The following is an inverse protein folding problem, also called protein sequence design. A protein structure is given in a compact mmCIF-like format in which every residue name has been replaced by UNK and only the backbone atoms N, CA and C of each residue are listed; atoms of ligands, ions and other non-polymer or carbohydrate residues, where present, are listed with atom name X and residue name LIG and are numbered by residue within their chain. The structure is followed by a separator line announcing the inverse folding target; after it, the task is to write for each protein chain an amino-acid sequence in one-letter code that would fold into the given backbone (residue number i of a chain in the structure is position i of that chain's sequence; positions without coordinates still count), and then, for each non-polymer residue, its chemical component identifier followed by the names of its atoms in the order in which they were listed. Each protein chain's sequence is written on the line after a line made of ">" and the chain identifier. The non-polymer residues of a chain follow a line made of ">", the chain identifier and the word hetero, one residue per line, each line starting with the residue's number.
data_IF_271706008689
#
_entry.id   IF_271706008689
#
_cell.length_a   1.000
_cell.length_b   1.000
_cell.length_c   1.000
_cell.angle_alpha   90.00
_cell.angle_beta   90.00
_cell.angle_gamma   90.00
#
_symmetry.space_group_name_H-M   'P 1'
#
loop_
_entity.id
_entity.type
_entity.pdbx_description
1 polymer ?
#
# COMPACT_ATOMS: atom_id res chain seq x y z
N UNK A 1 59.76 9.84 12.38
CA UNK A 1 59.06 11.39 13.50
C UNK A 1 57.80 10.92 12.04
N UNK A 2 56.97 10.88 12.87
CA UNK A 2 55.45 10.44 11.90
C UNK A 2 55.44 10.55 11.36
N UNK A 3 54.44 8.90 11.14
CA UNK A 3 52.66 8.72 11.88
C UNK A 3 52.10 9.75 10.46
N UNK A 4 51.33 9.14 9.64
CA UNK A 4 50.02 8.90 9.43
C UNK A 4 49.52 8.56 8.41
N UNK A 5 48.57 7.45 9.26
CA UNK A 5 48.02 6.69 8.39
C UNK A 5 46.64 7.15 8.42
N UNK A 6 46.49 7.47 6.91
CA UNK A 6 44.89 7.99 6.39
C UNK A 6 43.66 6.93 6.04
N UNK A 7 43.33 7.25 7.29
CA UNK A 7 41.80 5.77 7.60
C UNK A 7 41.19 7.02 7.80
N UNK A 8 39.75 6.61 7.29
CA UNK A 8 38.37 6.94 7.42
C UNK A 8 38.04 8.13 6.86
N UNK A 9 36.91 8.19 5.46
CA UNK A 9 35.95 8.78 5.14
C UNK A 9 35.12 7.77 4.34
N UNK A 10 34.46 6.71 4.68
CA UNK A 10 33.64 5.66 4.13
C UNK A 10 32.36 5.11 4.76
N UNK A 11 31.79 6.36 5.46
CA UNK A 11 30.92 5.47 6.38
C UNK A 11 29.42 6.17 6.24
N UNK A 12 29.16 7.02 5.17
CA UNK A 12 28.08 7.93 5.15
C UNK A 12 27.26 8.05 3.90
N UNK A 13 27.08 6.30 3.35
CA UNK A 13 26.14 6.00 1.89
C UNK A 13 24.72 4.98 2.71
N UNK A 14 24.54 4.41 3.32
CA UNK A 14 23.97 3.40 4.33
C UNK A 14 22.12 4.22 4.73
N UNK A 15 22.26 5.49 4.43
CA UNK A 15 21.03 5.94 4.98
C UNK A 15 20.29 6.12 4.05
N UNK A 16 19.54 5.10 2.94
CA UNK A 16 17.81 5.58 2.41
C UNK A 16 18.03 4.36 1.63
N UNK A 17 18.09 3.32 1.46
CA UNK A 17 18.20 2.06 0.44
C UNK A 17 16.48 1.68 0.51
N UNK A 18 16.39 0.78 1.84
CA UNK A 18 15.18 0.65 2.45
C UNK A 18 14.02 1.27 2.40
N UNK A 19 14.01 2.63 2.56
CA UNK A 19 12.95 3.47 2.40
C UNK A 19 12.29 3.54 1.38
N UNK A 20 13.15 4.00 -0.11
CA UNK A 20 13.00 4.01 -1.51
C UNK A 20 12.40 2.36 -1.92
N UNK A 21 13.10 1.79 -1.22
CA UNK A 21 12.85 0.19 -1.99
C UNK A 21 11.28 -0.30 -1.11
N UNK A 22 10.86 0.00 -0.39
CA UNK A 22 9.87 -0.41 0.37
C UNK A 22 8.67 0.86 -0.09
N UNK A 23 8.78 1.90 -0.69
CA UNK A 23 8.26 2.87 -1.41
C UNK A 23 7.91 2.25 -2.67
N UNK A 24 8.63 1.77 -3.54
CA UNK A 24 8.34 1.14 -5.11
C UNK A 24 7.80 -0.24 -4.96
N UNK A 25 7.64 -1.23 -3.66
CA UNK A 25 7.20 -2.43 -3.40
C UNK A 25 5.75 -1.84 -3.09
N UNK A 26 5.53 -1.10 -2.04
CA UNK A 26 4.08 -0.97 -1.73
C UNK A 26 3.64 -0.10 -2.81
N UNK A 27 3.81 0.25 -3.89
CA UNK A 27 3.43 0.56 -5.00
C UNK A 27 2.84 0.11 -5.92
N UNK A 28 3.65 -1.11 -6.60
CA UNK A 28 3.80 -2.67 -7.14
C UNK A 28 2.65 -3.03 -6.26
N UNK A 29 2.17 -3.60 -4.91
CA UNK A 29 1.58 -4.08 -4.24
C UNK A 29 0.17 -3.74 -4.71
N UNK A 30 0.03 -2.06 -4.45
CA UNK A 30 -1.64 -1.29 -5.06
C UNK A 30 -1.77 -1.60 -6.27
N UNK A 31 -0.95 -1.26 -7.69
CA UNK A 31 -0.90 -1.59 -8.51
C UNK A 31 -1.19 -3.15 -9.18
N UNK A 32 -0.66 -3.30 -8.38
CA UNK A 32 -1.55 -5.31 -9.15
C UNK A 32 -2.86 -5.69 -8.39
N UNK A 33 -3.34 -4.98 -6.76
CA UNK A 33 -4.45 -4.69 -6.60
C UNK A 33 -5.41 -4.46 -7.40
N UNK A 34 -5.17 -2.99 -8.03
CA UNK A 34 -6.15 -2.59 -9.39
C UNK A 34 -6.01 -3.40 -10.46
N UNK A 35 -5.25 -3.98 -10.98
CA UNK A 35 -5.16 -5.10 -12.31
C UNK A 35 -5.83 -6.16 -12.03
N UNK A 36 -5.60 -6.81 -10.63
CA UNK A 36 -6.40 -7.82 -10.37
C UNK A 36 -7.93 -7.35 -9.97
N UNK A 37 -8.46 -6.37 -9.34
CA UNK A 37 -9.53 -5.75 -9.35
C UNK A 37 -10.23 -5.68 -10.30
N UNK A 38 -9.42 -5.24 -11.75
CA UNK A 38 -10.12 -5.07 -12.63
C UNK A 38 -10.51 -6.46 -13.69
N UNK A 39 -9.54 -7.23 -13.59
CA UNK A 39 -9.54 -8.97 -13.80
C UNK A 39 -11.05 -9.88 -13.18
N UNK A 40 -11.73 -8.69 -12.09
CA UNK A 40 -12.45 -9.43 -11.22
C UNK A 40 -11.83 -10.75 -10.43
N UNK A 41 -10.73 -10.64 -10.54
CA UNK A 41 -9.71 -11.99 -9.68
C UNK A 41 -9.28 -11.42 -8.29
N UNK A 42 -10.32 -11.95 -7.37
CA UNK A 42 -10.21 -11.92 -6.15
C UNK A 42 -9.81 -12.56 -5.00
N UNK A 43 -9.64 -13.72 -5.45
CA UNK A 43 -9.03 -14.84 -4.99
C UNK A 43 -7.32 -14.65 -4.64
N UNK A 44 -6.76 -13.97 -6.13
CA UNK A 44 -5.68 -13.55 -5.77
C UNK A 44 -5.42 -12.03 -4.99
N UNK A 45 -6.77 -11.38 -4.96
CA UNK A 45 -6.56 -10.17 -4.03
C UNK A 45 -6.39 -10.56 -2.67
N UNK A 46 -7.18 -11.58 -2.36
CA UNK A 46 -6.89 -12.17 -0.92
C UNK A 46 -5.52 -12.12 -0.41
N UNK A 47 -4.70 -12.95 -1.63
CA UNK A 47 -3.10 -13.24 -1.70
C UNK A 47 -2.52 -11.90 -1.21
N UNK A 48 -2.57 -10.58 -1.47
CA UNK A 48 -2.43 -9.44 -1.06
C UNK A 48 -2.34 -8.57 0.05
N UNK A 49 -3.58 -9.08 0.82
CA UNK A 49 -4.09 -9.20 2.51
C UNK A 49 -3.41 -9.59 3.01
N UNK A 50 -3.17 -8.95 4.16
CA UNK A 50 -2.48 -9.38 5.49
C UNK A 50 -3.55 -10.04 6.20
N UNK A 51 -3.57 -10.91 7.54
CA UNK A 51 -3.95 -11.18 8.57
C UNK A 51 -5.08 -10.06 9.52
N UNK A 52 -4.37 -9.07 9.68
CA UNK A 52 -4.98 -7.81 10.00
C UNK A 52 -6.35 -7.20 9.70
N UNK A 53 -6.49 -7.57 8.10
CA UNK A 53 -7.51 -7.34 7.30
C UNK A 53 -8.59 -8.07 7.61
N UNK A 54 -8.07 -9.41 7.99
CA UNK A 54 -9.35 -10.70 8.05
C UNK A 54 -9.61 -10.62 9.89
N UNK A 55 -8.99 -9.55 10.72
CA UNK A 55 -9.55 -9.98 11.96
C UNK A 55 -10.80 -8.40 12.00
N UNK A 56 -10.67 -7.65 10.89
CA UNK A 56 -11.81 -6.35 10.68
C UNK A 56 -12.97 -6.97 9.68
N UNK A 57 -12.88 -7.42 8.56
CA UNK A 57 -13.56 -8.12 7.80
C UNK A 57 -13.61 -9.51 6.97
N UNK A 58 -14.62 -10.33 7.49
CA UNK A 58 -14.49 -11.39 6.18
C UNK A 58 -14.36 -11.44 5.14
N UNK A 59 -13.42 -12.32 4.22
CA UNK A 59 -13.95 -12.73 2.33
C UNK A 59 -15.04 -12.19 2.12
N UNK A 60 -16.13 -12.31 2.61
CA UNK A 60 -17.08 -12.09 1.96
C UNK A 60 -17.57 -10.65 2.48
N UNK A 61 -17.38 -10.11 3.24
CA UNK A 61 -17.68 -9.12 3.49
C UNK A 61 -16.97 -7.71 2.54
N UNK A 62 -15.51 -8.32 2.47
CA UNK A 62 -14.58 -7.38 1.09
C UNK A 62 -15.37 -7.66 -0.39
N UNK A 63 -15.55 -8.76 -0.20
CA UNK A 63 -16.05 -8.55 -1.91
C UNK A 63 -17.83 -8.32 -1.99
N UNK A 64 -18.30 -8.27 -0.73
CA UNK A 64 -19.69 -7.22 -1.21
C UNK A 64 -19.72 -5.75 -0.93
N UNK A 65 -18.14 -5.52 -0.58
CA UNK A 65 -17.74 -3.96 -0.45
C UNK A 65 -17.31 -4.19 -2.21
N UNK A 66 -16.69 -4.61 -2.57
CA UNK A 66 -16.47 -4.38 -3.64
C UNK A 66 -17.37 -4.87 -5.03
N UNK A 67 -18.13 -5.70 -4.69
CA UNK A 67 -19.53 -5.25 -5.68
C UNK A 67 -20.10 -4.12 -5.07
N UNK A 68 -20.62 -3.02 -4.32
CA UNK A 68 -21.43 -2.19 -4.01
C UNK A 68 -20.25 -1.44 -4.26
N UNK A 69 -18.86 -1.81 -4.68
CA UNK A 69 -18.19 -0.06 -5.38
C UNK A 69 -18.00 -0.20 -6.65
N UNK A 70 -18.48 -1.50 -7.36
CA UNK A 70 -19.08 -1.42 -8.75
C UNK A 70 -19.69 -0.97 -9.19
N UNK A 71 -21.18 -1.03 -8.43
CA UNK A 71 -22.52 -0.74 -8.79
C UNK A 71 -22.71 0.40 -8.64
N UNK A 72 -21.86 1.02 -7.37
CA UNK A 72 -22.03 2.46 -7.21
C UNK A 72 -20.97 3.65 -8.10
N UNK A 73 -20.15 3.16 -8.27
CA UNK A 73 -18.77 3.58 -9.02
C UNK A 73 -18.95 3.47 -10.37
N UNK A 74 -18.92 2.29 -10.86
CA UNK A 74 -18.62 1.58 -12.37
C UNK A 74 -17.60 1.21 -12.18
N UNK A 75 -17.23 0.66 -13.22
CA UNK A 75 -15.50 0.13 -13.72
C UNK A 75 -14.40 1.05 -13.58
N UNK A 76 -13.70 1.01 -12.99
CA UNK A 76 -11.77 1.24 -12.59
C UNK A 76 -11.16 1.73 -14.11
N UNK A 77 -11.41 3.25 -14.52
CA UNK A 77 -10.36 3.24 -16.43
C UNK A 77 -9.23 3.71 -15.33
N UNK A 78 -8.87 5.01 -14.55
CA UNK A 78 -7.64 4.61 -14.45
C UNK A 78 -7.31 5.00 -12.86
N UNK A 79 -6.19 4.97 -12.66
CA UNK A 79 -5.73 5.35 -11.25
C UNK A 79 -4.59 6.42 -11.13
N UNK A 80 -4.26 7.49 -9.93
CA UNK A 80 -3.03 8.18 -9.78
C UNK A 80 -3.19 8.37 -8.65
N UNK A 81 -2.00 8.13 -8.22
CA UNK A 81 -1.20 8.33 -6.73
C UNK A 81 -1.18 9.93 -6.02
N UNK A 82 -1.67 10.22 -5.17
CA UNK A 82 -2.09 11.47 -5.03
C UNK A 82 -0.97 11.89 -3.30
N UNK A 83 -1.00 10.71 -2.86
CA UNK A 83 -0.22 11.04 -1.15
C UNK A 83 0.54 9.57 -1.02
N UNK A 84 1.74 9.46 -0.26
CA UNK A 84 2.28 8.72 0.02
C UNK A 84 2.88 8.90 1.36
N UNK A 85 2.83 8.11 2.49
CA UNK A 85 3.65 8.09 3.29
C UNK A 85 4.07 7.09 3.87
N UNK A 86 4.57 7.10 5.06
CA UNK A 86 5.68 5.84 5.56
C UNK A 86 5.84 6.27 7.16
N UNK A 87 5.00 5.62 8.02
CA UNK A 87 5.26 5.85 9.82
C UNK A 87 6.11 4.53 10.38
N UNK A 88 7.09 5.13 10.90
CA UNK A 88 7.72 3.96 11.61
C UNK A 88 7.45 4.44 12.60
N UNK A 89 6.90 3.36 13.45
CA UNK A 89 6.19 2.66 15.25
C UNK A 89 7.24 2.30 15.44
N UNK A 90 7.59 2.77 16.47
CA UNK A 90 8.71 2.23 17.75
C UNK A 90 8.24 2.01 18.53
N UNK A 91 8.86 0.82 19.08
CA UNK A 91 8.12 0.47 20.58
C UNK A 91 8.10 -1.46 20.63
N UNK A 92 7.43 -1.71 21.55
CA UNK A 92 7.24 -3.26 22.16
C UNK A 92 6.55 -3.84 20.71
N UNK A 93 6.11 -3.57 20.34
CA UNK A 93 5.54 -3.26 18.87
C UNK A 93 5.85 -2.83 17.45
N UNK A 94 7.27 -2.93 17.23
CA UNK A 94 7.73 -1.67 15.98
C UNK A 94 6.83 -2.70 14.85
N UNK A 95 6.21 -1.74 14.19
CA UNK A 95 6.30 -2.16 12.89
C UNK A 95 6.12 -0.61 11.72
N UNK A 96 5.78 -0.94 10.14
CA UNK A 96 6.39 -0.03 9.44
C UNK A 96 5.35 0.06 9.04
N UNK A 97 4.16 1.22 8.89
CA UNK A 97 3.20 1.50 8.48
C UNK A 97 3.67 2.56 6.90
N UNK A 98 2.64 1.69 6.18
CA UNK A 98 2.75 2.46 4.72
C UNK A 98 0.67 3.17 4.06
N UNK A 99 1.05 4.32 3.99
CA UNK A 99 -0.82 4.56 3.87
C UNK A 99 -0.35 5.36 1.82
N UNK A 100 -0.97 4.95 1.29
CA UNK A 100 -0.95 5.37 -0.17
C UNK A 100 -2.40 5.80 -0.68
N UNK A 101 -2.82 6.55 -1.56
CA UNK A 101 -3.89 7.10 -1.59
C UNK A 101 -4.11 7.68 -3.07
N UNK A 102 -5.21 7.16 -3.45
CA UNK A 102 -5.08 7.34 -5.29
C UNK A 102 -6.61 8.20 -5.32
N UNK A 103 -6.41 8.97 -6.23
CA UNK A 103 -7.54 9.44 -7.10
C UNK A 103 -7.77 8.18 -8.15
N UNK A 104 -9.06 7.81 -8.91
CA UNK A 104 -9.44 6.55 -9.19
C UNK A 104 -10.58 7.08 -10.20
N UNK A 105 -10.44 7.23 -11.48
CA UNK A 105 -11.13 7.54 -12.45
C UNK A 105 -12.03 6.39 -12.60
N UNK A 106 -13.94 6.29 -12.52
CA UNK A 106 -14.67 5.41 -12.78
C UNK A 106 -15.60 6.09 -13.85
N UNK A 107 -16.35 4.75 -14.16
CA UNK A 107 -17.33 5.17 -15.08
C UNK A 107 -18.57 6.01 -14.85
N UNK A 108 -19.04 5.99 -13.32
CA UNK A 108 -19.98 6.81 -12.78
C UNK A 108 -19.54 7.66 -11.87
N UNK A 109 -18.74 7.63 -10.71
CA UNK A 109 -17.98 8.73 -10.23
C UNK A 109 -17.00 8.72 -9.49
N UNK A 110 -16.14 8.97 -9.49
CA UNK A 110 -14.61 9.11 -8.96
C UNK A 110 -14.72 8.86 -7.75
N UNK A 111 -13.72 8.17 -7.26
CA UNK A 111 -13.19 7.67 -5.77
C UNK A 111 -12.23 8.19 -5.78
N UNK A 112 -11.67 8.53 -4.23
CA UNK A 112 -10.23 8.44 -3.80
C UNK A 112 -10.58 7.08 -2.88
N UNK A 113 -9.33 6.48 -2.89
CA UNK A 113 -9.13 5.01 -2.56
C UNK A 113 -7.61 5.07 -1.82
N UNK A 114 -7.91 5.02 -0.10
CA UNK A 114 -6.90 4.45 0.62
C UNK A 114 -6.47 3.49 0.86
N UNK A 115 -5.09 2.71 0.41
CA UNK A 115 -4.16 1.55 1.35
C UNK A 115 -3.64 1.93 2.48
N UNK A 116 -4.05 0.64 2.95
CA UNK A 116 -2.65 0.74 4.67
C UNK A 116 -2.06 -0.80 4.11
N UNK A 117 -0.79 -0.56 4.84
CA UNK A 117 0.06 -1.62 4.61
C UNK A 117 0.91 -1.58 5.17
N UNK A 118 0.94 -3.01 6.09
CA UNK A 118 2.01 -3.23 6.70
C UNK A 118 3.36 -3.78 6.48
N UNK A 119 4.77 -4.11 7.02
CA UNK A 119 5.37 -5.81 6.81
C UNK A 119 4.84 -6.42 7.93
N UNK A 120 4.58 -7.58 7.51
CA UNK A 120 4.34 -8.85 7.61
C UNK A 120 5.49 -9.64 7.34
N UNK A 121 6.38 -10.59 8.30
CA UNK A 121 7.28 -11.04 7.90
C UNK A 121 8.08 -10.37 7.32
N UNK A 122 8.44 -11.20 6.34
CA UNK A 122 9.53 -10.65 4.88
C UNK A 122 8.87 -10.09 3.65
N UNK A 123 7.54 -9.91 3.61
CA UNK A 123 6.06 -9.01 3.06
C UNK A 123 5.89 -8.03 3.17
N UNK A 124 5.52 -7.27 2.74
CA UNK A 124 4.47 -5.93 2.82
C UNK A 124 3.14 -6.04 2.31
N UNK A 125 2.08 -6.20 3.17
CA UNK A 125 0.91 -6.29 3.27
C UNK A 125 -0.44 -5.50 3.12
N UNK A 126 -1.64 -5.93 2.79
CA UNK A 126 -2.64 -4.58 2.71
C UNK A 126 -3.67 -4.98 3.42
N UNK A 127 -3.31 -4.09 5.12
CA UNK A 127 -3.77 -4.42 6.12
C UNK A 127 -5.33 -3.82 6.05
N UNK A 128 -5.66 -2.68 5.36
CA UNK A 128 -6.58 -1.50 5.21
C UNK A 128 -6.82 -1.20 4.10
N UNK A 129 -8.49 -1.04 3.36
CA UNK A 129 -8.99 -0.11 2.17
C UNK A 129 -10.09 -0.03 2.91
N UNK A 130 -9.95 1.41 1.78
CA UNK A 130 -11.20 2.47 2.55
C UNK A 130 -11.51 3.07 0.76
N UNK A 131 -12.67 3.14 0.75
CA UNK A 131 -13.03 3.91 -0.55
C UNK A 131 -14.20 4.60 -0.06
N UNK A 132 -14.55 6.31 -0.78
CA UNK A 132 -15.13 7.05 -0.82
C UNK A 132 -15.23 8.09 -2.40
N UNK A 133 -16.37 8.10 -2.41
CA UNK A 133 -16.56 9.16 -3.67
C UNK A 133 -15.63 10.79 -3.16
N UNK A 134 -15.17 10.99 -4.33
CA UNK A 134 -14.92 12.04 -4.44
C UNK A 134 -16.07 13.55 -4.90
N UNK A 135 -16.26 13.98 -3.58
CA UNK A 135 -17.09 15.27 -3.73
C UNK A 135 -16.49 16.60 -4.75
N UNK A 136 -17.00 17.05 -5.33
CA UNK A 136 -16.92 18.36 -6.18
C UNK A 136 -16.95 19.31 -5.61
#
# INVERSE_FOLDING_TARGET
>A
MKKQIVILLFSLFLINCSSKENSVETKNITQKFYTLFKKNNREEIFKLCGSELFKIASKKQINQMFDTSFAQFGNIKNDSLIYEQTNIIKGAHSKNEYILIYNVNREIKNTQEKFTLHQQGDSIKIVGYFISPINN
#
